data_IF_237760267817
#
_entry.id   IF_237760267817
#
_cell.length_a   1.000
_cell.length_b   1.000
_cell.length_c   1.000
_cell.angle_alpha   90.00
_cell.angle_beta   90.00
_cell.angle_gamma   90.00
#
_symmetry.space_group_name_H-M   'P 1'
#
loop_
_entity.id
_entity.type
_entity.pdbx_description
1 polymer ?
#
# COMPACT_ATOMS: atom_id res chain seq x y z
N UNK A 1 10.82 10.14 -5.84
CA UNK A 1 9.37 10.42 -6.19
C UNK A 1 8.66 9.15 -6.39
N UNK A 2 7.28 8.76 -5.77
CA UNK A 2 6.41 7.98 -5.46
C UNK A 2 5.68 7.87 -6.89
N UNK A 3 6.24 6.13 -7.73
CA UNK A 3 5.46 6.26 -8.81
C UNK A 3 3.75 6.20 -9.22
N UNK A 4 2.88 6.71 -7.82
CA UNK A 4 2.03 6.69 -8.05
C UNK A 4 1.41 8.15 -7.97
N UNK A 5 2.65 8.91 -7.37
CA UNK A 5 2.68 10.67 -7.36
C UNK A 5 3.11 10.96 -8.86
N UNK A 6 3.61 10.69 -9.63
CA UNK A 6 4.13 10.70 -11.15
C UNK A 6 2.89 10.43 -11.84
N UNK A 7 1.90 9.55 -11.80
CA UNK A 7 0.87 8.68 -12.58
C UNK A 7 -0.03 9.51 -12.18
N UNK A 8 -0.36 9.91 -11.13
CA UNK A 8 -1.20 10.56 -10.87
C UNK A 8 -1.11 12.26 -10.09
N UNK A 9 -0.43 12.86 -10.68
CA UNK A 9 0.27 14.41 -9.98
C UNK A 9 -0.93 15.26 -9.68
N UNK A 10 -1.88 15.55 -10.58
CA UNK A 10 -3.57 16.76 -10.64
C UNK A 10 -3.58 16.11 -9.51
N UNK A 11 -4.83 14.88 -9.27
CA UNK A 11 -5.42 14.11 -8.08
C UNK A 11 -4.55 14.35 -6.79
N UNK A 12 -3.23 13.41 -6.87
CA UNK A 12 -2.15 13.82 -5.49
C UNK A 12 -2.54 15.49 -4.98
N UNK A 13 -2.04 16.74 -5.89
CA UNK A 13 -2.14 18.11 -5.51
C UNK A 13 -3.62 17.88 -4.90
N UNK A 14 -4.88 17.80 -5.55
CA UNK A 14 -6.39 18.10 -5.31
C UNK A 14 -6.61 17.59 -4.49
N UNK A 15 -5.96 16.29 -3.31
CA UNK A 15 -6.61 15.27 -2.93
C UNK A 15 -5.49 15.35 -1.48
N UNK A 16 -4.76 14.56 -1.85
CA UNK A 16 -3.22 14.04 -0.89
C UNK A 16 -2.90 15.24 -0.31
N UNK A 17 -2.28 16.49 -0.72
CA UNK A 17 -1.68 17.75 -0.42
C UNK A 17 -2.64 17.98 0.58
N UNK A 18 -3.69 18.43 0.00
CA UNK A 18 -4.82 18.78 1.35
C UNK A 18 -5.05 18.07 2.56
N UNK A 19 -5.38 16.69 1.98
CA UNK A 19 -5.53 15.59 3.30
C UNK A 19 -4.13 15.86 4.70
N UNK A 20 -3.14 15.79 4.09
CA UNK A 20 -1.68 15.84 4.47
C UNK A 20 -1.63 16.86 5.22
N UNK A 21 -1.93 18.13 4.83
CA UNK A 21 -1.83 19.51 5.49
C UNK A 21 -2.91 19.73 6.19
N UNK A 22 -3.90 19.23 6.37
CA UNK A 22 -4.93 19.19 7.07
C UNK A 22 -5.01 18.19 8.41
N UNK A 23 -3.92 17.63 8.27
CA UNK A 23 -3.66 17.08 9.60
C UNK A 23 -2.57 17.96 10.56
N UNK A 24 -1.44 18.57 9.83
CA UNK A 24 -0.34 19.67 10.28
C UNK A 24 -1.57 20.62 11.07
N UNK A 25 -2.41 21.47 9.85
CA UNK A 25 -2.78 22.11 10.71
C UNK A 25 -3.96 22.34 11.53
N UNK A 26 -4.55 20.76 11.89
CA UNK A 26 -5.24 20.38 12.76
C UNK A 26 -4.38 20.46 14.02
N UNK A 27 -3.15 19.65 13.88
CA UNK A 27 -2.48 19.49 15.01
C UNK A 27 -2.25 20.84 15.44
N UNK A 28 -1.61 21.92 14.63
CA UNK A 28 -0.92 22.91 15.18
C UNK A 28 -1.97 23.72 16.03
N UNK A 29 -3.04 23.94 15.46
CA UNK A 29 -4.69 24.76 16.04
C UNK A 29 -5.14 24.25 17.32
N UNK A 30 -5.51 22.56 17.20
CA UNK A 30 -5.87 22.01 17.85
C UNK A 30 -5.52 20.90 19.08
N UNK A 31 -4.01 21.01 18.95
CA UNK A 31 -3.07 19.84 19.50
C UNK A 31 -3.33 18.32 18.70
N UNK A 32 -3.25 17.23 20.09
CA UNK A 32 -3.24 16.02 19.80
C UNK A 32 -4.55 15.77 19.29
N UNK A 33 -5.22 15.51 18.40
CA UNK A 33 -7.15 14.98 18.14
C UNK A 33 -6.78 13.94 17.42
N UNK A 34 -8.10 13.19 17.65
CA UNK A 34 -8.36 11.80 16.68
C UNK A 34 -7.46 12.26 15.28
N UNK A 35 -7.03 11.29 14.50
CA UNK A 35 -6.57 11.28 12.81
C UNK A 35 -8.38 11.25 12.12
N UNK A 36 -8.67 12.68 11.24
CA UNK A 36 -9.68 12.32 10.59
C UNK A 36 -10.77 12.69 11.43
N UNK A 37 -10.69 13.27 12.61
CA UNK A 37 -11.92 13.70 13.50
C UNK A 37 -12.33 15.18 13.03
N UNK A 38 -13.32 15.84 13.66
CA UNK A 38 -14.07 17.14 13.64
C UNK A 38 -13.27 18.47 13.29
N UNK A 39 -11.67 18.21 13.82
CA UNK A 39 -11.03 19.35 13.91
C UNK A 39 -10.50 19.21 11.73
N UNK A 40 -10.18 18.04 11.94
CA UNK A 40 -9.30 17.52 10.69
C UNK A 40 -10.63 17.88 9.27
N UNK A 41 -11.81 17.43 9.58
CA UNK A 41 -13.11 17.60 8.77
C UNK A 41 -12.98 19.18 8.45
N UNK A 42 -13.19 19.82 9.68
CA UNK A 42 -13.88 21.73 10.11
C UNK A 42 -12.53 21.74 8.73
N UNK A 43 -11.05 21.66 8.80
CA UNK A 43 -10.12 21.97 8.29
C UNK A 43 -10.50 21.70 6.29
N UNK A 44 -10.34 20.11 6.33
CA UNK A 44 -10.90 20.09 4.74
C UNK A 44 -11.83 20.87 4.43
N UNK A 45 -12.85 20.82 5.25
CA UNK A 45 -14.17 21.25 4.48
C UNK A 45 -14.08 22.80 4.44
N UNK A 46 -14.26 23.60 5.30
CA UNK A 46 -14.45 24.46 5.78
C UNK A 46 -13.08 25.98 4.97
N UNK A 47 -12.21 25.67 5.40
CA UNK A 47 -10.55 26.02 5.19
C UNK A 47 -10.47 26.17 3.75
N UNK A 48 -9.97 24.46 3.23
CA UNK A 48 -9.26 24.19 2.57
C UNK A 48 -10.15 23.60 1.08
N UNK A 49 -11.85 24.06 1.37
CA UNK A 49 -12.53 23.74 0.60
C UNK A 49 -13.07 22.50 -0.31
N UNK A 50 -11.87 21.19 0.25
CA UNK A 50 -12.51 19.99 -0.37
C UNK A 50 -12.73 18.98 0.54
N UNK A 51 -13.13 18.12 -0.13
CA UNK A 51 -14.47 17.21 0.42
C UNK A 51 -13.74 15.99 1.37
N UNK A 52 -14.11 16.09 2.46
CA UNK A 52 -13.69 15.12 3.69
C UNK A 52 -13.11 14.14 3.61
N UNK A 53 -12.71 13.52 2.32
CA UNK A 53 -12.55 12.34 1.90
C UNK A 53 -11.45 11.08 2.92
N UNK A 54 -11.27 10.28 3.52
CA UNK A 54 -10.47 9.48 4.17
C UNK A 54 -9.34 9.01 3.26
N UNK A 55 -9.58 8.08 2.17
CA UNK A 55 -9.33 7.23 1.12
C UNK A 55 -9.27 8.10 -0.13
N UNK A 56 -7.80 7.93 -0.62
CA UNK A 56 -7.87 8.47 -2.32
C UNK A 56 -7.97 6.77 -2.94
N UNK A 57 -8.46 7.19 -4.47
CA UNK A 57 -8.75 6.06 -5.68
C UNK A 57 -7.52 6.25 -6.31
N UNK A 58 -6.18 5.57 -6.12
CA UNK A 58 -5.33 5.70 -7.30
C UNK A 58 -5.70 4.31 -7.90
N UNK A 59 -5.15 3.58 -9.09
CA UNK A 59 -4.79 2.57 -9.82
C UNK A 59 -3.67 2.44 -9.25
N UNK A 60 -3.32 0.83 -8.38
CA UNK A 60 -1.82 0.40 -7.95
C UNK A 60 -1.55 -0.90 -9.11
N UNK A 61 -2.05 -0.44 -10.46
CA UNK A 61 -1.31 -1.76 -11.02
C UNK A 61 -0.23 -1.52 -11.94
N UNK A 62 0.73 -0.27 -12.15
CA UNK A 62 2.14 0.45 -12.13
C UNK A 62 2.83 -0.31 -11.24
N UNK A 63 2.34 -0.55 -9.41
CA UNK A 63 2.64 -0.93 -8.47
C UNK A 63 2.98 -2.20 -8.01
N UNK A 64 2.16 -2.60 -8.82
CA UNK A 64 1.53 -4.17 -8.12
C UNK A 64 2.62 -5.25 -7.95
N UNK A 65 2.72 -6.10 -7.00
CA UNK A 65 4.07 -6.43 -6.82
C UNK A 65 4.33 -7.41 -7.64
N UNK A 66 5.47 -7.85 -8.14
CA UNK A 66 5.84 -9.07 -9.06
C UNK A 66 5.40 -10.14 -7.85
N UNK A 67 4.88 -11.19 -8.95
CA UNK A 67 4.47 -12.32 -7.84
C UNK A 67 5.36 -13.21 -8.61
N UNK A 68 6.20 -14.32 -7.81
CA UNK A 68 7.12 -15.29 -8.05
C UNK A 68 6.55 -16.80 -8.18
N UNK A 69 6.24 -17.25 -9.42
CA UNK A 69 6.03 -19.13 -9.40
C UNK A 69 6.73 -19.74 -8.48
N UNK A 70 5.91 -20.70 -7.66
CA UNK A 70 6.70 -21.99 -6.73
C UNK A 70 6.13 -22.95 -6.94
N UNK A 71 5.99 -24.26 -6.79
CA UNK A 71 5.76 -25.60 -7.12
C UNK A 71 5.98 -26.27 -5.91
N UNK A 72 4.81 -27.50 -6.01
CA UNK A 72 5.10 -28.23 -5.11
C UNK A 72 4.52 -29.43 -5.96
N UNK A 73 4.51 -30.82 -5.78
CA UNK A 73 4.14 -31.94 -6.45
C UNK A 73 2.42 -31.82 -6.33
N UNK A 74 1.34 -31.28 -5.90
CA UNK A 74 0.15 -30.96 -5.72
C UNK A 74 -0.19 -29.82 -6.72
N UNK A 75 0.50 -28.47 -6.52
CA UNK A 75 0.13 -27.21 -7.19
C UNK A 75 1.33 -26.08 -7.54
N UNK A 76 0.76 -25.11 -8.41
CA UNK A 76 1.73 -23.60 -8.11
C UNK A 76 1.17 -23.08 -6.63
N UNK A 77 1.68 -21.99 -6.45
CA UNK A 77 1.87 -21.07 -5.58
C UNK A 77 2.46 -19.75 -5.71
N UNK A 78 1.45 -18.73 -5.63
CA UNK A 78 2.48 -17.22 -6.01
C UNK A 78 3.12 -16.98 -5.17
N UNK A 79 4.18 -16.37 -4.60
CA UNK A 79 5.03 -15.78 -3.52
C UNK A 79 5.15 -14.03 -3.87
N UNK A 80 5.07 -12.99 -3.31
CA UNK A 80 5.09 -11.67 -3.72
C UNK A 80 6.67 -11.50 -3.39
N UNK A 81 7.65 -10.69 -3.53
CA UNK A 81 8.69 -10.02 -3.66
C UNK A 81 9.11 -10.07 -2.82
N UNK A 82 8.44 -10.11 -1.40
CA UNK A 82 8.93 -9.89 0.15
C UNK A 82 8.88 -10.98 0.30
N UNK A 83 8.07 -12.41 -0.32
CA UNK A 83 8.31 -13.69 0.71
C UNK A 83 9.35 -14.37 -0.25
N UNK A 84 9.00 -14.17 -1.70
CA UNK A 84 10.76 -14.50 -2.76
C UNK A 84 12.13 -14.50 -2.02
N UNK A 85 12.40 -13.21 -1.52
CA UNK A 85 13.39 -12.73 -1.10
C UNK A 85 13.67 -13.30 0.44
N UNK A 86 13.02 -13.75 0.95
CA UNK A 86 13.10 -14.42 2.38
C UNK A 86 13.77 -15.98 2.16
N UNK A 87 12.71 -15.66 1.13
CA UNK A 87 13.82 -17.87 0.54
C UNK A 87 14.76 -17.35 0.36
N UNK A 88 14.97 -16.49 -0.86
CA UNK A 88 16.62 -16.39 -1.66
C UNK A 88 17.46 -16.23 -0.44
N UNK A 89 17.08 -15.13 0.55
CA UNK A 89 18.03 -15.16 2.18
C UNK A 89 18.35 -16.28 2.91
N UNK A 90 17.75 -17.57 2.83
CA UNK A 90 17.56 -18.10 3.67
C UNK A 90 16.55 -18.24 5.04
N UNK A 91 16.11 -16.99 4.92
CA UNK A 91 15.58 -16.73 6.45
C UNK A 91 14.10 -17.32 6.01
N UNK A 92 13.22 -18.15 5.04
CA UNK A 92 12.32 -18.24 5.34
C UNK A 92 12.33 -20.12 4.18
N UNK A 93 11.08 -20.81 5.00
CA UNK A 93 11.03 -21.47 4.19
C UNK A 93 9.34 -22.40 3.91
N UNK A 94 8.88 -21.89 3.12
CA UNK A 94 7.47 -22.24 2.81
C UNK A 94 7.04 -23.79 2.54
N UNK A 95 5.71 -24.00 3.09
CA UNK A 95 5.74 -25.50 2.47
C UNK A 95 3.88 -25.31 2.40
N UNK A 96 3.61 -26.51 1.40
CA UNK A 96 2.23 -26.09 1.13
C UNK A 96 1.30 -26.93 1.91
N UNK A 97 0.10 -26.31 2.04
CA UNK A 97 -1.35 -26.61 3.48
C UNK A 97 -1.83 -27.83 2.63
N UNK A 98 -1.34 -28.00 1.68
CA UNK A 98 -2.45 -29.41 1.06
C UNK A 98 -1.95 -30.77 1.14
N UNK A 99 -0.08 -30.85 0.63
CA UNK A 99 0.58 -32.00 0.25
C UNK A 99 1.51 -32.00 1.94
N UNK A 100 1.72 -30.93 2.34
CA UNK A 100 2.74 -30.78 3.53
C UNK A 100 4.34 -30.39 3.02
N UNK A 101 4.49 -30.68 1.67
CA UNK A 101 6.04 -30.26 1.01
C UNK A 101 6.54 -29.08 0.71
N UNK A 102 7.75 -29.08 0.96
CA UNK A 102 8.31 -27.51 0.54
C UNK A 102 7.66 -27.25 -0.89
N UNK A 103 7.55 -25.65 -0.68
CA UNK A 103 7.65 -25.31 -2.29
C UNK A 103 8.63 -24.92 -2.96
N UNK A 104 9.09 -24.90 -4.21
CA UNK A 104 10.03 -24.61 -4.63
C UNK A 104 10.11 -23.97 -5.81
N UNK A 105 10.95 -22.60 -6.11
CA UNK A 105 11.17 -21.65 -6.75
C UNK A 105 11.10 -22.44 -8.45
N UNK A 106 9.78 -21.67 -9.51
CA UNK A 106 9.75 -22.53 -10.43
C UNK A 106 9.91 -21.10 -11.70
N UNK A 107 11.62 -21.39 -12.19
CA UNK A 107 12.15 -20.48 -13.03
C UNK A 107 11.22 -20.96 -14.20
N UNK A 108 10.27 -19.96 -14.42
CA UNK A 108 10.14 -19.95 -15.91
C UNK A 108 10.93 -19.99 -17.08
N UNK A 109 11.75 -20.93 -17.90
CA UNK A 109 12.79 -21.08 -18.54
C UNK A 109 12.38 -19.80 -19.64
#
# INVERSE_FOLDING_TARGET
MSVLLIENQQSFIDEVLPHELAHLLAYHQFGRVAPHGKEWRFIMEMVLKVAANRTHQFSVDSVRNKVFTYCCRCRQHELTIRQHNKVLRGKSCYICRQCGERIVFSETR
#
